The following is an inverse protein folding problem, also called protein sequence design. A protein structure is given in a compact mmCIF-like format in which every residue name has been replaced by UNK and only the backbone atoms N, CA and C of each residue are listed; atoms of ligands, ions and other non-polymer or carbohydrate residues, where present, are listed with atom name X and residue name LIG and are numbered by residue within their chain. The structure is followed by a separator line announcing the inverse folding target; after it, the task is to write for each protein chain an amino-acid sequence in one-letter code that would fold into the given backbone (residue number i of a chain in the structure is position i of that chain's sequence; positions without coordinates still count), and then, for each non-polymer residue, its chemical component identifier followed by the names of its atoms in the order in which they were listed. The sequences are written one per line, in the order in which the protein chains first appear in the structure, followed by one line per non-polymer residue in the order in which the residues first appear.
data_IF_614532193960
#
_entry.id   IF_614532193960
#
_cell.length_a   1.000
_cell.length_b   1.000
_cell.length_c   1.000
_cell.angle_alpha   90.00
_cell.angle_beta   90.00
_cell.angle_gamma   90.00
#
_symmetry.space_group_name_H-M   'P 1'
#
loop_
_entity.id
_entity.type
_entity.pdbx_description
1 polymer ?
#
# COMPACT_ATOMS: atom_id res chain seq x y z
N UNK A 1 44.82 -6.35 22.49
CA UNK A 1 44.04 -5.57 21.79
C UNK A 1 44.35 -4.48 20.86
N UNK A 2 44.41 -5.13 19.55
CA UNK A 2 44.19 -3.79 18.91
C UNK A 2 42.79 -3.63 18.48
N UNK A 3 42.99 -2.08 18.84
CA UNK A 3 41.53 -1.02 18.84
C UNK A 3 41.08 -1.40 17.13
N UNK A 4 40.16 -1.97 16.96
CA UNK A 4 39.26 -1.47 15.68
C UNK A 4 39.33 -0.06 15.48
N UNK A 5 39.74 -0.09 14.11
CA UNK A 5 39.12 1.33 13.70
C UNK A 5 38.19 2.26 13.98
N UNK A 6 37.87 3.32 14.85
CA UNK A 6 36.85 3.77 14.97
C UNK A 6 36.80 4.80 14.19
N UNK A 7 35.25 4.49 13.49
CA UNK A 7 35.32 5.45 12.54
C UNK A 7 35.03 6.68 12.97
N UNK A 8 35.52 8.14 12.29
CA UNK A 8 35.47 9.06 12.64
C UNK A 8 34.16 9.58 12.19
N UNK A 9 33.22 9.29 11.31
CA UNK A 9 32.36 10.03 10.90
C UNK A 9 30.84 9.04 11.32
N UNK A 10 30.72 8.58 12.38
CA UNK A 10 29.95 7.91 12.94
C UNK A 10 28.95 8.76 13.54
N UNK A 11 29.53 10.07 13.98
CA UNK A 11 28.42 10.97 15.03
C UNK A 11 27.42 12.20 13.82
N UNK A 12 26.18 11.81 14.09
CA UNK A 12 25.10 12.89 14.15
C UNK A 12 25.05 12.45 12.65
N UNK A 13 23.96 11.27 12.30
CA UNK A 13 23.24 11.19 10.91
C UNK A 13 22.15 12.27 11.30
N UNK A 14 21.88 13.40 10.50
CA UNK A 14 21.30 14.63 10.78
C UNK A 14 19.79 14.00 9.61
N UNK A 15 20.14 13.27 8.91
CA UNK A 15 18.34 12.50 8.13
C UNK A 15 18.64 11.58 7.30
N UNK A 16 17.36 11.36 6.90
CA UNK A 16 17.44 9.92 6.35
C UNK A 16 17.63 9.98 4.90
N UNK A 17 18.65 9.56 4.15
CA UNK A 17 19.21 10.19 2.81
C UNK A 17 18.98 8.70 1.82
N UNK A 18 17.97 9.02 0.99
CA UNK A 18 17.55 8.23 -0.35
C UNK A 18 18.47 8.23 -1.42
N UNK A 19 18.75 7.43 -2.15
CA UNK A 19 19.28 7.66 -3.35
C UNK A 19 19.35 6.49 -4.13
N UNK A 20 19.19 6.97 -5.61
CA UNK A 20 18.34 6.32 -6.75
C UNK A 20 19.71 6.27 -7.52
N UNK A 21 20.59 5.21 -8.00
CA UNK A 21 21.66 4.84 -8.81
C UNK A 21 21.63 4.15 -10.06
N UNK A 22 22.23 4.22 -11.22
CA UNK A 22 22.23 3.91 -12.56
C UNK A 22 23.21 3.77 -12.99
N UNK A 23 23.81 3.04 -13.53
CA UNK A 23 25.77 2.83 -14.19
C UNK A 23 26.23 3.55 -13.66
N UNK A 24 26.54 3.76 -12.29
CA UNK A 24 27.45 3.68 -11.46
C UNK A 24 27.68 5.73 -10.94
N UNK A 25 26.26 6.07 -11.68
CA UNK A 25 26.02 7.52 -11.60
C UNK A 25 24.93 7.38 -10.55
N UNK A 26 24.26 8.86 -9.72
CA UNK A 26 23.10 9.20 -8.98
C UNK A 26 22.48 9.56 -10.02
N UNK A 27 20.80 9.57 -9.67
CA UNK A 27 19.90 9.57 -11.13
C UNK A 27 18.88 10.29 -10.41
N UNK A 28 18.58 10.51 -9.01
CA UNK A 28 18.02 11.30 -8.32
C UNK A 28 18.41 11.14 -6.34
N UNK A 29 18.15 11.96 -5.90
CA UNK A 29 18.73 11.70 -4.18
C UNK A 29 17.82 12.52 -3.59
N UNK A 30 17.32 12.23 -2.44
CA UNK A 30 16.25 12.81 -1.69
C UNK A 30 16.77 13.27 0.54
N UNK A 31 16.65 13.56 0.76
CA UNK A 31 16.67 13.85 2.13
C UNK A 31 15.35 13.77 2.94
N UNK A 32 15.19 12.81 3.83
CA UNK A 32 14.22 13.47 4.67
C UNK A 32 14.82 13.90 6.25
N UNK A 33 13.81 14.54 7.11
CA UNK A 33 14.45 14.24 8.47
C UNK A 33 14.09 13.09 8.81
N UNK A 34 15.02 12.95 10.30
CA UNK A 34 14.81 12.05 11.04
C UNK A 34 13.72 12.03 12.10
N UNK A 35 12.96 13.63 12.08
CA UNK A 35 11.78 13.66 12.69
C UNK A 35 10.21 13.21 11.85
N UNK A 36 10.94 12.76 10.54
CA UNK A 36 9.55 12.66 9.81
C UNK A 36 9.78 10.85 9.22
N UNK A 37 10.82 10.21 9.41
CA UNK A 37 11.02 8.70 9.79
C UNK A 37 12.03 8.69 10.66
N UNK A 38 12.11 7.57 11.89
CA UNK A 38 13.06 7.51 12.69
C UNK A 38 13.49 5.78 12.54
N UNK A 39 14.14 5.65 11.58
CA UNK A 39 15.03 4.26 11.28
C UNK A 39 15.45 3.24 12.14
N UNK A 40 15.95 4.31 13.86
CA UNK A 40 16.44 3.89 14.57
C UNK A 40 15.79 3.13 16.21
N UNK A 41 14.32 3.92 16.08
CA UNK A 41 13.09 3.53 16.78
C UNK A 41 12.95 2.33 17.32
N UNK A 42 13.28 1.10 16.50
CA UNK A 42 12.94 -0.22 16.47
C UNK A 42 11.72 -0.63 16.35
N UNK A 43 10.82 0.80 15.47
CA UNK A 43 9.70 0.07 15.31
C UNK A 43 10.11 -0.12 13.36
N UNK A 44 8.76 -1.31 12.92
CA UNK A 44 9.16 -1.91 12.09
C UNK A 44 8.64 -0.86 10.37
N UNK A 45 9.57 -0.16 9.74
CA UNK A 45 9.11 1.00 8.37
C UNK A 45 9.33 -0.38 7.37
N UNK A 46 8.43 0.46 6.49
CA UNK A 46 8.20 -0.03 5.30
C UNK A 46 8.94 0.54 3.85
N UNK A 47 9.14 -0.36 3.07
CA UNK A 47 9.71 0.64 1.87
C UNK A 47 9.51 -0.05 0.76
N UNK A 48 8.41 0.53 -0.27
CA UNK A 48 8.11 -0.27 -1.65
C UNK A 48 8.73 0.50 -3.20
N UNK A 49 9.52 -0.68 -3.55
CA UNK A 49 9.68 0.02 -4.60
C UNK A 49 9.36 -0.12 -5.96
N UNK A 50 9.12 0.38 -6.50
CA UNK A 50 7.88 0.51 -8.28
C UNK A 50 8.91 0.46 -8.99
N UNK A 51 9.45 -0.32 -10.39
CA UNK A 51 10.03 -0.23 -11.19
C UNK A 51 8.65 -0.25 -12.64
N UNK A 52 8.79 0.47 -13.54
CA UNK A 52 8.00 -0.16 -15.22
C UNK A 52 8.72 0.73 -16.16
N UNK A 53 8.06 -0.51 -16.96
CA UNK A 53 8.94 -0.22 -17.97
C UNK A 53 8.07 0.92 -18.90
N UNK A 54 8.66 1.84 -19.13
CA UNK A 54 7.65 2.84 -20.30
C UNK A 54 8.81 3.02 -21.01
N UNK A 55 8.15 2.37 -22.70
CA UNK A 55 8.89 2.04 -23.63
C UNK A 55 10.53 2.25 -23.57
N UNK A 56 11.48 3.22 -23.75
CA UNK A 56 12.95 2.49 -23.13
C UNK A 56 13.50 3.29 -21.99
N UNK A 57 12.20 3.84 -21.43
CA UNK A 57 12.98 3.64 -19.96
C UNK A 57 12.38 3.05 -18.77
N UNK A 58 12.88 2.94 -17.57
CA UNK A 58 12.16 2.74 -16.35
C UNK A 58 11.91 3.52 -15.36
N UNK A 59 10.50 3.43 -15.30
CA UNK A 59 9.95 4.95 -14.06
C UNK A 59 10.30 3.98 -12.98
N UNK A 60 11.07 4.69 -11.94
CA UNK A 60 10.79 3.88 -10.30
C UNK A 60 10.48 5.05 -9.79
N UNK A 61 9.66 4.27 -8.84
CA UNK A 61 8.84 4.95 -7.58
C UNK A 61 9.75 4.49 -6.15
N UNK A 62 9.96 5.11 -5.39
CA UNK A 62 10.04 4.53 -4.11
C UNK A 62 8.78 5.29 -3.14
N UNK A 63 8.33 4.54 -2.13
CA UNK A 63 7.38 4.90 -1.18
C UNK A 63 7.79 4.51 0.25
N UNK A 64 7.90 5.28 1.34
CA UNK A 64 8.17 4.50 2.63
C UNK A 64 7.04 4.80 3.59
N UNK A 65 6.63 4.01 4.24
CA UNK A 65 5.99 4.20 5.45
C UNK A 65 6.98 4.15 6.87
N UNK A 66 6.36 5.10 7.47
CA UNK A 66 7.15 4.68 9.03
C UNK A 66 6.34 4.10 9.79
N UNK A 67 6.88 3.01 10.77
CA UNK A 67 6.04 2.14 11.44
C UNK A 67 5.79 2.71 13.31
N UNK A 68 6.41 3.85 12.67
CA UNK A 68 6.16 4.56 14.12
C UNK A 68 4.52 4.94 14.22
N UNK A 69 4.48 5.85 13.22
CA UNK A 69 2.89 6.69 13.43
C UNK A 69 2.04 6.32 12.13
N UNK A 70 2.60 5.22 10.83
CA UNK A 70 2.17 4.84 9.78
C UNK A 70 1.92 5.78 8.37
N UNK A 71 2.73 7.25 9.16
CA UNK A 71 2.76 8.58 7.81
C UNK A 71 3.91 7.90 6.38
N UNK A 72 3.27 7.80 5.58
CA UNK A 72 3.72 7.81 3.95
C UNK A 72 4.40 8.91 3.49
N UNK A 73 5.40 8.60 2.78
CA UNK A 73 6.54 9.38 2.39
C UNK A 73 7.13 8.80 0.80
N UNK A 74 6.02 9.85 -0.01
CA UNK A 74 7.02 9.42 -1.41
C UNK A 74 8.17 10.28 -1.32
N UNK A 75 9.25 8.86 -1.90
CA UNK A 75 10.73 9.24 -1.88
C UNK A 75 11.09 9.94 -3.28
N UNK A 76 10.89 8.96 -4.50
CA UNK A 76 11.01 8.89 -5.94
C UNK A 76 9.61 8.77 -6.55
N UNK A 77 8.91 9.46 -7.01
CA UNK A 77 7.91 9.70 -7.99
C UNK A 77 8.24 9.63 -9.61
N UNK A 78 8.06 8.07 -9.92
CA UNK A 78 8.17 7.83 -11.53
C UNK A 78 9.22 8.57 -11.90
N UNK A 79 10.36 8.38 -11.77
CA UNK A 79 11.45 8.53 -11.89
C UNK A 79 12.47 7.89 -12.98
N UNK A 80 12.45 8.34 -13.73
CA UNK A 80 13.08 7.69 -15.62
C UNK A 80 14.54 7.87 -15.26
N UNK A 81 14.53 6.30 -15.28
CA UNK A 81 15.73 5.79 -15.64
C UNK A 81 15.92 4.93 -17.09
N UNK A 82 16.62 5.56 -17.89
CA UNK A 82 16.68 5.51 -19.51
C UNK A 82 18.08 4.53 -19.56
N UNK A 83 17.90 3.29 -20.50
CA UNK A 83 18.21 2.43 -21.02
C UNK A 83 17.16 1.26 -21.64
N UNK A 84 17.97 0.57 -22.40
CA UNK A 84 17.48 -0.94 -22.51
C UNK A 84 17.80 -2.17 -21.26
N UNK A 85 16.85 -2.50 -20.83
CA UNK A 85 17.02 -3.27 -19.39
C UNK A 85 16.60 -4.91 -19.93
N UNK A 86 17.61 -5.91 -20.94
CA UNK A 86 17.97 -6.60 -21.53
C UNK A 86 18.23 -7.67 -20.67
N UNK A 87 17.56 -8.13 -19.56
CA UNK A 87 18.33 -9.33 -18.73
C UNK A 87 17.43 -9.74 -17.91
N UNK A 88 17.90 -10.61 -16.71
CA UNK A 88 16.64 -11.01 -15.74
C UNK A 88 17.83 -9.78 -14.82
N UNK A 89 16.63 -9.14 -14.12
CA UNK A 89 17.13 -8.44 -12.98
C UNK A 89 16.78 -9.13 -11.33
N UNK A 90 17.99 -8.17 -10.50
CA UNK A 90 18.44 -8.82 -9.11
C UNK A 90 18.04 -7.46 -8.32
N UNK A 91 17.30 -7.90 -7.28
CA UNK A 91 17.30 -7.11 -6.29
C UNK A 91 18.27 -8.25 -5.65
N UNK A 92 19.45 -6.93 -4.80
CA UNK A 92 20.54 -7.11 -3.84
C UNK A 92 20.62 -5.88 -2.63
N UNK A 93 20.70 -6.99 -1.32
CA UNK A 93 20.49 -6.08 -0.12
C UNK A 93 21.94 -6.10 0.06
N UNK A 94 22.61 -4.61 0.52
CA UNK A 94 24.02 -4.71 0.76
C UNK A 94 24.14 -3.65 2.24
N UNK A 95 25.09 -4.52 3.40
CA UNK A 95 25.62 -3.18 4.49
C UNK A 95 27.21 -2.90 4.09
N UNK A 96 27.78 -1.75 4.59
CA UNK A 96 28.74 -1.20 5.16
C UNK A 96 29.08 -0.70 5.69
N UNK A 97 29.11 -1.24 7.15
CA UNK A 97 29.20 -1.10 8.49
C UNK A 97 30.53 0.13 8.84
N UNK A 98 31.29 0.02 7.78
CA UNK A 98 33.00 0.80 8.34
C UNK A 98 33.74 0.73 9.54
N UNK A 99 32.65 -0.38 10.66
CA UNK A 99 33.16 -0.59 11.58
C UNK A 99 32.55 -1.66 12.41
N UNK A 100 32.69 -1.73 13.84
CA UNK A 100 32.79 -2.90 14.47
C UNK A 100 31.60 -4.00 14.82
N UNK A 101 30.12 -2.94 14.25
CA UNK A 101 28.89 -3.79 14.48
C UNK A 101 27.60 -2.96 13.83
N UNK A 102 26.71 -3.62 13.04
CA UNK A 102 25.99 -2.75 12.61
C UNK A 102 24.50 -3.79 12.64
N UNK A 103 23.35 -3.02 12.84
CA UNK A 103 22.16 -3.98 12.93
C UNK A 103 21.51 -3.70 11.70
N UNK A 104 21.42 -4.84 10.67
CA UNK A 104 20.45 -4.87 9.17
C UNK A 104 19.16 -5.35 10.08
N UNK A 105 18.35 -4.61 10.11
CA UNK A 105 17.06 -5.17 10.09
C UNK A 105 16.47 -5.19 8.60
N UNK A 106 16.23 -6.22 7.41
CA UNK A 106 15.53 -6.38 6.50
C UNK A 106 14.45 -7.43 6.30
N UNK A 107 13.13 -7.12 6.41
CA UNK A 107 12.31 -7.91 6.98
C UNK A 107 11.13 -7.14 5.92
N UNK A 108 10.33 -7.93 5.61
CA UNK A 108 9.03 -8.20 4.43
C UNK A 108 9.63 -7.58 3.00
N UNK A 109 10.83 -7.61 2.51
CA UNK A 109 11.41 -7.83 0.78
C UNK A 109 10.42 -8.34 0.44
N UNK A 110 9.98 -8.09 -0.61
CA UNK A 110 9.05 -8.47 -1.52
C UNK A 110 9.69 -8.00 -2.66
N UNK A 111 9.91 -8.80 -3.77
CA UNK A 111 10.55 -8.64 -5.28
C UNK A 111 9.73 -9.09 -6.00
N UNK A 112 8.84 -8.26 -7.05
CA UNK A 112 8.15 -8.74 -7.74
C UNK A 112 8.85 -8.44 -8.97
N UNK A 113 9.11 -8.96 -10.16
CA UNK A 113 9.44 -8.66 -11.58
C UNK A 113 8.45 -9.47 -12.70
N UNK A 114 7.35 -9.32 -12.52
CA UNK A 114 6.37 -9.61 -13.76
C UNK A 114 4.90 -8.27 -13.40
N UNK A 115 4.46 -8.53 -14.39
CA UNK A 115 3.11 -7.72 -14.64
C UNK A 115 1.80 -7.58 -13.72
N UNK A 116 2.70 -7.39 -12.02
CA UNK A 116 1.16 -7.89 -11.31
C UNK A 116 1.60 -8.94 -10.24
N UNK A 117 2.24 -9.44 -10.06
CA UNK A 117 2.49 -10.08 -9.00
C UNK A 117 3.19 -10.05 -7.79
N UNK A 118 2.16 -9.11 -7.09
CA UNK A 118 2.53 -8.75 -5.37
C UNK A 118 3.24 -10.07 -4.52
N UNK A 119 4.77 -9.89 -4.62
CA UNK A 119 5.41 -8.72 -3.44
C UNK A 119 4.66 -8.81 -2.53
N UNK A 120 3.84 -9.55 -1.70
CA UNK A 120 3.02 -9.79 -0.45
C UNK A 120 2.16 -10.64 -0.58
N UNK A 121 2.46 -11.44 0.12
CA UNK A 121 1.54 -13.01 -0.23
C UNK A 121 0.41 -12.42 -0.39
N UNK A 122 -0.61 -12.84 -1.49
CA UNK A 122 -1.48 -12.83 -1.60
C UNK A 122 -2.31 -11.61 -1.55
N UNK A 123 -1.52 -10.54 -1.43
CA UNK A 123 -2.25 -9.20 -1.32
C UNK A 123 -3.95 -9.20 -2.21
N UNK A 124 -4.47 -8.28 -1.02
CA UNK A 124 -6.49 -8.28 -1.12
C UNK A 124 -6.11 -7.44 -2.69
N UNK A 125 -6.85 -7.70 -3.59
CA UNK A 125 -7.01 -6.42 -4.44
C UNK A 125 -7.99 -5.46 -3.90
N UNK A 126 -7.17 -3.87 -3.78
CA UNK A 126 -7.22 -2.88 -3.11
C UNK A 126 -6.71 -2.84 -1.50
N UNK A 127 -5.70 -3.51 -1.11
CA UNK A 127 -5.43 -3.66 0.03
C UNK A 127 -3.92 -2.36 -0.32
N UNK A 128 -3.76 -1.49 -0.05
CA UNK A 128 -3.17 -0.60 -0.89
C UNK A 128 -2.24 0.10 0.37
N UNK A 129 -2.56 -0.35 1.52
CA UNK A 129 -1.39 0.40 3.03
C UNK A 129 -0.46 -1.04 2.94
N UNK A 130 -1.01 -2.16 2.28
CA UNK A 130 -0.56 -3.97 2.57
C UNK A 130 -0.37 -3.71 4.12
N UNK A 131 -1.15 -3.26 4.61
CA UNK A 131 -1.94 -4.11 6.21
C UNK A 131 -2.29 -5.52 5.92
N UNK A 132 -2.79 -5.85 5.10
CA UNK A 132 -3.04 -7.41 4.99
C UNK A 132 -5.05 -7.17 5.29
N UNK A 133 -5.69 -6.23 5.01
CA UNK A 133 -7.28 -6.17 5.20
C UNK A 133 -7.24 -4.90 4.06
N UNK A 134 -8.25 -4.92 4.36
CA UNK A 134 -8.82 -4.00 2.95
C UNK A 134 -9.82 -3.52 3.42
N UNK A 135 -9.74 -2.06 3.80
CA UNK A 135 -10.51 -1.03 4.67
C UNK A 135 -10.99 0.11 3.91
N UNK A 136 -11.68 1.50 4.74
CA UNK A 136 -11.38 2.26 4.12
C UNK A 136 -10.08 3.09 4.60
N UNK A 137 -8.95 2.60 5.64
CA UNK A 137 -7.62 3.13 5.84
C UNK A 137 -6.80 2.79 3.97
N UNK A 138 -7.16 2.27 3.29
CA UNK A 138 -7.22 2.10 2.13
C UNK A 138 -7.74 2.78 0.99
N UNK A 139 -8.87 3.88 1.15
CA UNK A 139 -8.74 4.76 0.57
C UNK A 139 -8.27 6.05 0.92
N UNK A 140 -7.53 6.32 2.40
CA UNK A 140 -6.96 7.10 2.88
C UNK A 140 -5.68 7.38 1.67
N UNK A 141 -5.13 6.11 1.00
CA UNK A 141 -3.67 6.31 0.66
C UNK A 141 -4.10 6.01 -1.26
N UNK A 142 -5.26 6.11 -1.47
CA UNK A 142 -6.17 6.50 -2.85
C UNK A 142 -5.78 7.43 -3.50
N UNK A 143 -5.15 7.91 -4.43
CA UNK A 143 -5.55 9.37 -5.05
C UNK A 143 -6.21 8.44 -6.83
N UNK A 144 -7.02 9.38 -6.70
CA UNK A 144 -7.02 9.44 -8.87
C UNK A 144 -6.55 9.83 -10.09
N UNK A 145 -6.06 8.85 -10.88
CA UNK A 145 -5.44 9.23 -11.34
C UNK A 145 -3.66 9.08 -11.69
N UNK A 146 -3.85 8.15 -10.32
CA UNK A 146 -2.60 7.34 -10.51
C UNK A 146 -2.61 5.56 -10.95
N UNK A 147 -2.51 5.45 -11.87
CA UNK A 147 -2.78 4.25 -12.59
C UNK A 147 -1.91 2.82 -11.30
N UNK A 148 -1.68 3.23 -10.42
CA UNK A 148 -1.48 2.16 -9.42
C UNK A 148 -2.52 2.20 -8.78
N UNK A 149 -3.71 2.47 -9.03
CA UNK A 149 -4.85 2.71 -8.11
C UNK A 149 -6.33 1.55 -9.27
N UNK A 150 -5.44 1.08 -10.19
CA UNK A 150 -6.83 0.28 -11.18
C UNK A 150 -7.37 -1.02 -10.81
N UNK A 151 -7.92 -1.26 -9.55
CA UNK A 151 -8.55 -2.47 -8.94
C UNK A 151 -9.57 -2.55 -9.74
N UNK A 152 -10.31 -2.30 -11.35
CA UNK A 152 -10.75 -2.86 -12.04
C UNK A 152 -10.20 -3.71 -13.26
N UNK A 153 -8.38 -3.76 -13.34
CA UNK A 153 -8.10 -3.75 -14.21
C UNK A 153 -8.07 -3.28 -15.92
N UNK A 154 -8.90 -2.25 -15.59
CA UNK A 154 -9.22 -1.72 -17.26
C UNK A 154 -7.98 -0.89 -18.23
N UNK A 155 -7.20 -0.43 -16.87
CA UNK A 155 -6.23 0.18 -17.94
C UNK A 155 -6.18 1.67 -17.14
N UNK A 156 -7.30 1.92 -16.31
CA UNK A 156 -7.33 3.50 -16.18
C UNK A 156 -7.81 3.99 -14.40
N UNK A 157 -7.19 4.37 -13.78
CA UNK A 157 -7.49 4.56 -12.54
C UNK A 157 -8.43 6.22 -12.53
N UNK A 158 -9.91 5.75 -11.80
CA UNK A 158 -10.91 6.63 -12.20
C UNK A 158 -12.48 6.19 -11.11
N UNK A 159 -13.61 6.55 -11.76
CA UNK A 159 -14.55 6.38 -10.75
C UNK A 159 -15.40 5.30 -10.34
N UNK A 160 -14.55 4.31 -11.76
CA UNK A 160 -15.13 2.71 -11.56
C UNK A 160 -14.46 1.73 -10.61
N UNK A 161 -12.92 2.33 -10.18
CA UNK A 161 -12.13 1.79 -8.88
C UNK A 161 -12.41 2.34 -7.89
N UNK A 162 -13.25 3.53 -7.46
CA UNK A 162 -13.15 3.51 -6.38
C UNK A 162 -14.66 2.82 -6.01
N UNK A 163 -15.56 3.21 -7.09
CA UNK A 163 -17.09 2.05 -6.71
C UNK A 163 -16.83 0.67 -6.51
N UNK A 164 -15.76 0.37 -7.27
CA UNK A 164 -15.22 -1.28 -6.94
C UNK A 164 -14.58 -1.22 -5.39
N UNK A 165 -13.83 -0.32 -5.27
CA UNK A 165 -12.86 -0.69 -3.83
C UNK A 165 -14.03 -0.55 -3.08
N UNK A 166 -15.06 0.40 -2.58
CA UNK A 166 -15.79 0.84 -1.87
C UNK A 166 -17.02 -0.24 -1.96
N UNK A 167 -17.77 -0.46 -2.40
CA UNK A 167 -19.21 -1.50 -3.11
C UNK A 167 -18.25 -2.87 -3.06
N UNK A 168 -17.13 -3.33 -3.56
CA UNK A 168 -17.51 -4.85 -3.90
C UNK A 168 -15.92 -5.23 -2.74
N UNK A 169 -15.19 -4.62 -2.30
CA UNK A 169 -13.51 -5.11 -1.66
C UNK A 169 -13.91 -4.47 -0.89
N UNK A 170 -14.27 -3.26 -0.19
CA UNK A 170 -14.72 -3.23 1.59
C UNK A 170 -15.84 -3.43 1.64
N UNK A 171 -16.94 -3.19 1.34
CA UNK A 171 -18.57 -3.47 1.22
C UNK A 171 -18.90 -2.54 2.10
N UNK A 172 -18.68 -1.36 1.97
CA UNK A 172 -19.47 0.28 2.20
C UNK A 172 -19.91 0.52 1.46
N UNK A 173 -20.51 2.13 2.24
CA UNK A 173 -20.79 3.19 1.29
C UNK A 173 -19.95 4.24 1.11
N UNK A 174 -20.26 5.09 0.09
CA UNK A 174 -19.81 6.53 -0.33
C UNK A 174 -20.51 7.34 1.10
N UNK A 175 -19.18 8.07 1.62
CA UNK A 175 -19.36 8.82 3.12
C UNK A 175 -19.72 8.10 4.33
N UNK A 176 -19.20 6.64 4.26
CA UNK A 176 -18.65 6.15 5.81
C UNK A 176 -17.30 6.33 5.87
N UNK A 177 -17.11 7.50 6.76
CA UNK A 177 -15.76 7.95 6.97
C UNK A 177 -15.47 7.41 8.23
N UNK A 178 -15.56 5.98 8.65
CA UNK A 178 -15.34 5.83 9.67
C UNK A 178 -15.65 4.31 10.04
N UNK A 179 -15.55 4.17 9.13
CA UNK A 179 -15.45 2.15 8.30
C UNK A 179 -16.93 1.22 9.12
N UNK A 180 -17.64 1.79 9.35
CA UNK A 180 -18.67 1.05 10.52
C UNK A 180 -20.01 0.35 9.51
N UNK A 181 -19.65 0.17 7.77
CA UNK A 181 -20.24 -0.21 6.77
C UNK A 181 -21.28 0.55 7.10
N UNK A 182 -21.90 1.79 7.80
CA UNK A 182 -23.16 2.76 7.16
C UNK A 182 -22.94 4.59 6.94
N UNK A 183 -23.27 4.83 5.86
CA UNK A 183 -23.02 6.15 5.42
C UNK A 183 -24.66 7.14 6.44
N UNK A 184 -24.11 7.62 7.37
CA UNK A 184 -25.36 8.22 8.49
C UNK A 184 -24.62 9.73 8.92
N UNK A 185 -25.51 9.87 9.95
CA UNK A 185 -25.31 11.16 10.58
C UNK A 185 -23.96 11.29 11.64
N UNK A 186 -23.76 10.03 11.80
CA UNK A 186 -22.54 10.08 12.62
C UNK A 186 -20.69 10.06 11.58
N UNK A 187 -20.85 10.04 10.22
CA UNK A 187 -20.08 10.23 9.70
C UNK A 187 -20.06 12.22 9.51
N UNK A 188 -20.94 12.28 9.47
CA UNK A 188 -21.11 14.16 9.28
C UNK A 188 -20.41 14.49 10.42
N UNK A 189 -20.61 14.18 11.62
CA UNK A 189 -20.26 14.71 12.50
C UNK A 189 -18.38 14.57 13.06
N UNK A 190 -17.87 13.49 12.59
CA UNK A 190 -16.40 13.27 12.17
C UNK A 190 -15.68 14.00 10.45
N UNK A 191 -16.50 14.04 10.30
CA UNK A 191 -15.50 14.84 8.82
C UNK A 191 -15.60 16.29 9.20
N UNK A 192 -16.91 16.85 9.37
CA UNK A 192 -17.31 18.22 10.22
C UNK A 192 -16.34 18.77 11.27
N UNK A 193 -16.11 17.58 12.10
CA UNK A 193 -14.79 17.58 13.44
C UNK A 193 -13.76 17.92 13.36
N UNK A 194 -13.01 17.68 12.09
CA UNK A 194 -11.74 17.62 11.30
C UNK A 194 -11.66 19.52 10.87
N UNK A 195 -12.86 19.68 10.37
CA UNK A 195 -12.71 21.38 9.94
C UNK A 195 -12.49 21.19 8.65
N UNK A 196 -12.14 20.36 7.71
CA UNK A 196 -11.44 21.01 6.21
C UNK A 196 -12.58 21.27 4.98
N UNK A 197 -13.58 21.08 5.83
CA UNK A 197 -15.02 21.20 4.26
C UNK A 197 -14.65 22.66 3.91
N UNK A 198 -14.52 22.59 2.83
CA UNK A 198 -14.75 24.32 1.66
C UNK A 198 -12.96 25.14 2.16
N UNK A 199 -12.33 24.88 3.30
CA UNK A 199 -11.23 25.03 3.53
C UNK A 199 -9.85 25.33 2.23
N UNK A 200 -10.44 24.12 1.38
CA UNK A 200 -9.15 24.07 0.15
C UNK A 200 -7.92 23.23 0.81
N UNK A 201 -7.49 22.92 2.01
CA UNK A 201 -6.87 22.05 2.56
C UNK A 201 -7.03 20.77 2.04
N UNK A 202 -5.62 19.81 1.97
CA UNK A 202 -5.89 18.73 1.49
C UNK A 202 -6.46 17.66 2.89
N UNK A 203 -7.35 16.54 1.87
CA UNK A 203 -8.66 16.00 2.87
C UNK A 203 -8.27 14.67 2.41
N UNK A 204 -8.01 13.25 3.45
CA UNK A 204 -8.60 11.95 3.25
C UNK A 204 -9.76 11.42 2.87
N UNK A 205 -9.86 10.28 3.26
CA UNK A 205 -11.48 9.62 3.18
C UNK A 205 -12.19 9.91 3.94
N UNK A 206 -10.98 9.48 5.40
CA UNK A 206 -12.06 9.86 6.54
C UNK A 206 -11.88 10.94 6.83
N UNK A 207 -11.56 11.92 6.70
CA UNK A 207 -11.54 13.44 6.93
C UNK A 207 -12.55 14.44 5.47
N UNK A 208 -13.15 13.62 4.81
CA UNK A 208 -14.75 13.84 3.81
C UNK A 208 -14.11 13.84 2.60
N UNK A 209 -13.04 13.41 1.71
CA UNK A 209 -12.78 13.48 0.51
C UNK A 209 -13.39 12.38 -0.10
N UNK A 210 -14.84 12.27 -0.28
CA UNK A 210 -15.53 11.01 -1.09
C UNK A 210 -15.39 10.67 -2.33
N UNK A 211 -14.97 11.67 -3.29
CA UNK A 211 -14.42 11.92 -5.14
C UNK A 211 -13.11 11.73 -4.74
N UNK A 212 -12.22 11.65 -4.06
CA UNK A 212 -10.71 11.37 -3.91
C UNK A 212 -10.54 12.24 -4.75
N UNK A 213 -10.53 13.79 -4.99
CA UNK A 213 -10.08 14.84 -5.61
C UNK A 213 -9.09 15.36 -4.62
N UNK A 214 -8.67 15.36 -3.59
CA UNK A 214 -7.29 15.55 -2.51
C UNK A 214 -8.16 16.81 -1.36
N UNK A 215 -9.63 17.11 -1.75
CA UNK A 215 -10.58 18.39 -1.03
C UNK A 215 -11.86 17.73 -0.43
N UNK A 216 -12.09 17.76 0.84
CA UNK A 216 -13.27 18.10 1.44
C UNK A 216 -14.64 19.10 0.93
N UNK A 217 -15.03 19.17 -0.06
CA UNK A 217 -15.97 20.33 -0.81
C UNK A 217 -17.67 19.82 -0.91
N UNK A 218 -18.35 20.75 -1.42
CA UNK A 218 -19.75 19.99 -1.84
C UNK A 218 -19.54 19.32 -3.28
N UNK A 219 -18.63 18.77 -3.84
CA UNK A 219 -18.90 17.66 -4.81
C UNK A 219 -18.51 16.24 -4.07
N UNK A 220 -18.15 16.30 -2.94
CA UNK A 220 -17.79 14.43 -2.36
C UNK A 220 -19.44 14.89 -1.77
N UNK A 221 -20.30 15.56 -1.41
CA UNK A 221 -21.61 15.53 -0.73
C UNK A 221 -22.61 14.98 -2.28
N UNK A 222 -22.35 15.48 -3.43
CA UNK A 222 -22.61 15.18 -4.54
C UNK A 222 -22.32 13.53 -4.66
N UNK A 223 -21.30 13.55 -4.20
CA UNK A 223 -21.06 12.13 -4.93
C UNK A 223 -21.51 10.85 -4.02
N UNK A 224 -21.13 11.21 -2.58
CA UNK A 224 -22.17 10.16 -1.41
C UNK A 224 -23.44 10.37 -1.92
N UNK A 225 -24.07 11.42 -2.01
CA UNK A 225 -25.78 11.17 -2.21
C UNK A 225 -26.18 10.77 -3.31
N UNK A 226 -25.13 10.61 -4.22
CA UNK A 226 -25.16 10.20 -5.58
C UNK A 226 -25.61 8.95 -5.94
N UNK A 227 -24.49 7.89 -4.78
CA UNK A 227 -24.85 6.72 -4.60
C UNK A 227 -25.95 6.16 -3.47
N UNK A 228 -26.43 7.24 -2.41
CA UNK A 228 -27.83 6.94 -2.32
C UNK A 228 -27.75 6.15 -1.08
N UNK A 229 -26.72 6.17 0.04
CA UNK A 229 -26.75 4.88 0.92
C UNK A 229 -27.13 5.67 1.91
N UNK A 230 -27.21 6.76 2.37
CA UNK A 230 -27.57 7.35 3.28
C UNK A 230 -28.18 6.88 4.59
N UNK A 231 -28.50 6.83 5.66
CA UNK A 231 -29.48 6.17 6.63
C UNK A 231 -29.98 4.99 6.04
N UNK A 232 -29.57 4.11 5.28
CA UNK A 232 -30.08 2.62 4.89
C UNK A 232 -29.41 1.72 5.83
N UNK A 233 -28.57 1.84 6.50
CA UNK A 233 -27.92 0.53 7.27
C UNK A 233 -26.67 0.54 6.48
N UNK A 234 -26.08 -0.74 7.57
CA UNK A 234 -24.80 -1.30 7.09
C UNK A 234 -25.40 -2.14 5.89
N UNK A 235 -24.32 -1.19 4.98
CA UNK A 235 -24.31 -2.37 3.44
C UNK A 235 -23.84 -4.22 3.77
N UNK A 236 -24.76 -4.34 3.58
CA UNK A 236 -24.31 -6.16 3.61
C UNK A 236 -23.25 -6.20 3.46
N UNK A 237 -22.01 -6.21 4.22
CA UNK A 237 -20.62 -6.87 3.82
C UNK A 237 -21.07 -8.51 2.86
N UNK A 238 -19.42 -8.02 1.97
CA UNK A 238 -19.62 -9.28 1.57
C UNK A 238 -19.52 -10.49 1.72
N UNK A 239 -20.89 -11.09 1.97
CA UNK A 239 -20.10 -12.36 2.75
C UNK A 239 -19.50 -13.53 1.75
N UNK A 240 -18.11 -13.77 2.97
CA UNK A 240 -17.02 -14.28 2.59
C UNK A 240 -17.81 -15.59 1.67
N UNK A 241 -17.66 -15.95 0.40
CA UNK A 241 -18.26 -16.78 -0.06
C UNK A 241 -18.30 -18.22 0.29
N UNK A 242 -19.21 -19.16 0.71
CA UNK A 242 -19.00 -20.09 1.66
C UNK A 242 -18.24 -21.19 0.58
N UNK A 243 -16.71 -21.47 0.72
CA UNK A 243 -15.98 -22.33 -0.45
C UNK A 243 -16.83 -23.59 -0.72
N UNK A 244 -17.51 -24.14 -2.04
CA UNK A 244 -17.91 -24.76 -1.84
C UNK A 244 -17.26 -26.33 -2.17
N UNK A 245 -16.01 -26.10 -2.03
CA UNK A 245 -14.89 -26.63 -2.84
C UNK A 245 -13.89 -27.64 -1.35
N UNK A 246 -13.81 -26.81 -0.68
CA UNK A 246 -13.04 -27.34 0.40
C UNK A 246 -13.43 -28.60 0.67
N UNK A 247 -14.67 -28.51 1.59
CA UNK A 247 -15.26 -29.93 1.98
C UNK A 247 -15.53 -31.16 1.40
N UNK A 248 -15.85 -30.57 -0.06
CA UNK A 248 -16.05 -32.09 -1.53
C UNK A 248 -14.48 -32.41 -1.58
N UNK A 249 -13.29 -31.57 -1.53
CA UNK A 249 -11.92 -32.29 -1.63
C UNK A 249 -11.61 -33.14 -0.45
N UNK A 250 -11.53 -32.71 1.13
CA UNK A 250 -11.76 -33.21 1.92
C UNK A 250 -12.46 -34.46 2.16
N UNK A 251 -13.43 -34.04 1.79
CA UNK A 251 -14.47 -36.21 1.81
C UNK A 251 -13.87 -36.81 0.30
N UNK A 252 -13.18 -36.62 -0.78
CA UNK A 252 -13.14 -37.30 -1.73
C UNK A 252 -11.13 -37.82 -1.41
N UNK A 253 -11.05 -37.18 -0.55
CA UNK A 253 -9.51 -37.17 0.11
C UNK A 253 -9.92 -38.32 1.01
N UNK A 254 -10.59 -38.64 1.86
CA UNK A 254 -10.87 -39.37 2.74
C UNK A 254 -11.56 -40.58 2.15
N UNK A 255 -12.05 -40.62 0.96
CA UNK A 255 -12.70 -42.02 0.57
C UNK A 255 -11.60 -42.36 -0.73
N UNK A 256 -10.65 -41.59 -0.75
CA UNK A 256 -9.40 -42.03 -1.61
C UNK A 256 -8.49 -43.02 -0.58
N UNK A 257 -8.17 -42.74 0.32
CA UNK A 257 -7.66 -42.86 1.24
C UNK A 257 -8.26 -44.34 1.82
N UNK A 258 -9.17 -44.40 2.22
CA UNK A 258 -10.21 -45.72 2.86
C UNK A 258 -10.18 -46.74 1.60
N UNK A 259 -10.33 -46.34 0.46
CA UNK A 259 -10.05 -46.53 -0.91
C UNK A 259 -8.53 -47.78 -1.15
N UNK A 260 -7.85 -46.97 -0.68
CA UNK A 260 -5.90 -47.59 -0.61
C UNK A 260 -6.13 -48.64 0.73
N UNK A 261 -6.52 -48.22 1.38
CA UNK A 261 -6.57 -49.15 2.86
C UNK A 261 -6.76 -50.32 2.37
N UNK A 262 -8.02 -50.63 1.62
CA UNK A 262 -8.66 -51.81 1.68
C UNK A 262 -8.22 -52.52 0.41
N UNK A 263 -7.41 -51.85 -1.19
CA UNK A 263 -6.64 -52.95 -1.46
C UNK A 263 -5.32 -53.26 -0.50
N UNK A 264 -4.67 -52.95 0.06
CA UNK A 264 -3.25 -53.76 1.21
C UNK A 264 -3.69 -54.69 1.88
N UNK A 265 -4.92 -54.93 2.24
CA UNK A 265 -4.83 -56.30 2.99
C UNK A 265 -6.21 -57.49 2.40
#
# INVERSE_FOLDING_TARGET
GADAPQCDDCTDSIANEFSLHFDDFIVDQVQLPLADIDLVSGEYHKAVVTAVEDGNDMLVSLVVTDGADGSVHVIFDSVAVGGTFDGPVRAAFGARTGGAADNFDVDDICIDFGDGGTCGGGGLVGDFNLDGSVTTADLDVMVLGDGAFDVTGDGAADAADLNEMVANLIGTWIGDSNGDGEFSSGDFVQVFGVGKFETGETATWSEGDWNLDGQFTTSDFVAAFTEGGYELGPRGGVSAVPEPSSMVLVLAGLFGLAGLRRRRS
#
